data_IF_548419534726
#
_entry.id   IF_548419534726
#
_cell.length_a   1.000
_cell.length_b   1.000
_cell.length_c   1.000
_cell.angle_alpha   90.00
_cell.angle_beta   90.00
_cell.angle_gamma   90.00
#
_symmetry.space_group_name_H-M   'P 1'
#
loop_
_entity.id
_entity.type
_entity.pdbx_description
1 polymer ?
#
# COMPACT_ATOMS: atom_id res chain seq x y z
N UNK A 1 10.82 0.05 24.37
CA UNK A 1 10.97 0.14 23.29
C UNK A 1 9.34 1.48 22.68
N UNK A 2 9.56 2.31 22.24
CA UNK A 2 8.25 3.13 22.63
C UNK A 2 7.59 3.06 21.63
N UNK A 3 6.14 3.02 20.82
CA UNK A 3 6.03 3.24 19.28
C UNK A 3 4.50 4.60 19.51
N UNK A 4 4.55 5.10 18.60
CA UNK A 4 4.03 6.24 18.42
C UNK A 4 3.18 5.97 17.32
N UNK A 5 1.66 5.82 16.92
CA UNK A 5 0.24 6.30 15.97
C UNK A 5 -0.25 7.72 15.64
N UNK A 6 0.14 7.39 14.84
CA UNK A 6 -0.66 9.13 14.53
C UNK A 6 -1.31 9.26 14.27
N UNK A 7 -2.96 10.21 14.51
CA UNK A 7 -4.16 10.31 13.75
C UNK A 7 -4.37 10.05 12.39
N UNK A 8 -3.36 10.30 11.72
CA UNK A 8 -3.40 10.63 10.35
C UNK A 8 -2.97 9.64 9.57
N UNK A 9 -2.19 8.16 10.40
CA UNK A 9 -1.88 7.05 10.13
C UNK A 9 -2.84 6.12 10.63
N UNK A 10 -4.01 6.50 11.60
CA UNK A 10 -5.19 5.37 11.99
C UNK A 10 -5.91 5.16 10.73
N UNK A 11 -6.31 6.02 9.77
CA UNK A 11 -7.29 5.85 8.75
C UNK A 11 -7.02 6.44 7.08
N UNK A 12 -7.24 5.97 6.41
CA UNK A 12 -7.28 6.41 5.02
C UNK A 12 -8.18 8.02 5.04
N UNK A 13 -9.21 8.29 5.85
CA UNK A 13 -10.48 9.45 6.20
C UNK A 13 -9.62 9.93 7.33
N UNK A 14 -10.23 11.07 7.37
CA UNK A 14 -9.33 12.16 8.92
C UNK A 14 -10.10 11.76 9.49
N UNK A 15 -9.52 11.37 11.09
CA UNK A 15 -9.93 10.71 12.33
C UNK A 15 -10.28 12.41 13.08
N UNK A 16 -11.33 11.92 13.73
CA UNK A 16 -11.53 13.63 14.38
C UNK A 16 -11.44 12.49 16.03
N UNK A 17 -11.56 11.69 15.90
CA UNK A 17 -11.71 10.94 17.84
C UNK A 17 -10.60 9.96 17.28
N UNK A 18 -9.44 9.41 17.57
CA UNK A 18 -9.12 8.18 17.76
C UNK A 18 -9.40 7.21 19.09
N UNK A 19 -9.51 8.27 20.56
CA UNK A 19 -9.86 7.32 21.55
C UNK A 19 -11.24 6.93 21.62
N UNK A 20 -12.21 7.28 20.33
CA UNK A 20 -13.42 6.41 20.46
C UNK A 20 -13.51 5.36 19.60
N UNK A 21 -12.45 4.76 18.91
CA UNK A 21 -12.16 3.61 18.41
C UNK A 21 -10.52 2.62 19.50
N UNK A 22 -10.18 3.55 19.85
CA UNK A 22 -9.27 2.48 21.07
C UNK A 22 -9.32 3.07 21.90
N UNK A 23 -9.15 2.09 23.43
CA UNK A 23 -9.58 2.23 24.50
C UNK A 23 -7.88 1.60 24.74
N UNK A 24 -7.62 2.46 26.27
CA UNK A 24 -6.62 1.92 26.84
C UNK A 24 -6.24 0.75 26.95
N UNK A 25 -5.14 0.11 26.64
CA UNK A 25 -5.19 -1.66 26.97
C UNK A 25 -5.31 -2.43 25.44
N UNK A 26 -6.49 -1.73 24.37
CA UNK A 26 -6.69 -2.66 23.12
C UNK A 26 -4.98 -3.16 22.61
N UNK A 27 -5.07 -4.40 21.86
CA UNK A 27 -4.14 -4.76 20.75
C UNK A 27 -4.44 -4.12 19.61
N UNK A 28 -3.82 -3.15 18.99
CA UNK A 28 -3.45 -2.87 17.56
C UNK A 28 -2.31 -3.50 16.72
N UNK A 29 -2.63 -4.21 15.32
CA UNK A 29 -1.96 -4.07 14.57
C UNK A 29 -1.56 -3.42 13.84
N UNK A 30 -0.26 -2.22 13.31
CA UNK A 30 0.23 -1.49 12.47
C UNK A 30 1.34 -1.98 11.87
N UNK A 31 1.79 -0.99 10.78
CA UNK A 31 2.86 -1.34 10.19
C UNK A 31 4.22 -0.10 10.73
N UNK A 32 5.49 -0.33 10.67
CA UNK A 32 6.19 0.26 11.29
C UNK A 32 6.81 1.09 9.49
N UNK A 33 6.84 2.40 9.77
CA UNK A 33 7.03 3.66 8.74
C UNK A 33 7.81 4.00 8.99
N UNK A 34 8.59 4.38 9.97
CA UNK A 34 9.75 4.92 10.79
C UNK A 34 10.23 4.69 11.84
N UNK A 35 11.50 4.93 11.84
CA UNK A 35 12.30 4.36 13.25
C UNK A 35 13.13 5.37 13.79
N UNK A 36 13.02 6.30 14.72
CA UNK A 36 13.84 6.98 15.48
C UNK A 36 14.99 6.62 16.27
N UNK A 37 16.47 6.23 15.45
CA UNK A 37 17.26 5.44 16.68
C UNK A 37 17.59 6.57 17.80
N UNK A 38 17.56 8.22 17.41
CA UNK A 38 18.29 8.45 18.24
C UNK A 38 17.47 8.99 19.13
N UNK A 39 16.08 8.71 19.38
CA UNK A 39 14.83 8.90 20.69
C UNK A 39 14.52 7.61 20.64
N UNK A 40 14.77 6.20 20.14
CA UNK A 40 14.53 5.27 20.36
C UNK A 40 12.62 5.25 20.03
N UNK A 41 12.31 6.21 19.56
CA UNK A 41 10.77 6.03 19.19
C UNK A 41 10.71 5.52 17.32
N UNK A 42 9.55 4.75 17.58
CA UNK A 42 9.00 3.71 16.14
C UNK A 42 7.96 4.33 15.77
N UNK A 43 7.71 5.52 14.80
CA UNK A 43 6.37 5.58 13.88
C UNK A 43 5.77 4.30 13.31
N UNK A 44 4.65 3.78 13.98
CA UNK A 44 3.42 3.12 13.31
C UNK A 44 2.44 3.90 11.87
N UNK A 45 1.69 2.85 11.42
CA UNK A 45 0.89 3.26 10.93
C UNK A 45 -0.16 2.17 10.36
N UNK A 46 -1.70 2.00 10.75
CA UNK A 46 -2.66 1.26 10.48
C UNK A 46 -2.92 1.33 9.10
N UNK A 47 -3.12 2.17 8.49
CA UNK A 47 -3.57 2.67 6.91
C UNK A 47 -2.22 2.03 5.68
N UNK A 48 -0.97 2.07 6.56
CA UNK A 48 -0.07 1.57 5.48
C UNK A 48 0.16 -0.06 5.68
N UNK A 49 -0.59 -0.80 6.97
CA UNK A 49 -0.73 -2.24 6.98
C UNK A 49 -1.76 -2.25 5.71
N UNK A 50 -2.95 -1.91 5.48
CA UNK A 50 -4.02 -2.03 4.82
C UNK A 50 -3.86 -1.80 3.57
N UNK A 51 -2.85 -0.88 2.96
CA UNK A 51 -2.22 -0.40 1.71
C UNK A 51 -1.49 -1.82 1.54
N UNK A 52 -0.54 -2.01 2.08
CA UNK A 52 0.36 -3.07 1.94
C UNK A 52 -0.79 -4.29 1.85
N UNK A 53 -1.65 -4.66 2.57
CA UNK A 53 -2.31 -6.29 2.09
C UNK A 53 -3.33 -5.99 1.11
N UNK A 54 -3.89 -4.90 0.67
CA UNK A 54 -4.77 -4.57 -0.75
C UNK A 54 -3.53 -4.57 -1.98
N UNK A 55 -2.37 -3.75 -1.94
CA UNK A 55 -1.21 -3.76 -2.72
C UNK A 55 -0.80 -5.78 -3.14
N UNK A 56 -1.18 -6.57 -1.87
CA UNK A 56 -0.31 -7.61 -2.26
C UNK A 56 -1.22 -8.68 -2.70
N UNK A 57 -3.00 -7.94 -2.39
CA UNK A 57 -3.57 -8.99 -2.70
C UNK A 57 -3.83 -8.95 -4.24
N UNK A 58 -3.60 -7.30 -4.64
CA UNK A 58 -3.96 -7.05 -5.86
C UNK A 58 -2.81 -7.69 -6.87
N UNK A 59 -1.25 -7.55 -6.67
CA UNK A 59 -0.71 -8.12 -7.15
C UNK A 59 -0.70 -9.52 -7.08
N UNK A 60 -1.25 -10.31 -6.15
CA UNK A 60 -1.39 -12.02 -6.26
C UNK A 60 -2.52 -12.16 -7.16
N UNK A 61 -3.96 -11.61 -7.31
CA UNK A 61 -4.75 -11.38 -7.77
C UNK A 61 -4.16 -11.15 -9.64
N UNK A 62 -3.23 -10.29 -9.96
CA UNK A 62 -2.88 -10.27 -10.95
C UNK A 62 -1.94 -11.16 -11.66
N UNK A 63 -0.74 -11.59 -10.40
CA UNK A 63 -0.10 -12.92 -10.49
C UNK A 63 -1.11 -14.05 -11.53
N UNK A 64 -1.92 -14.58 -10.70
CA UNK A 64 -3.11 -15.71 -10.36
C UNK A 64 -3.64 -15.30 -12.27
N UNK A 65 -4.17 -14.22 -12.37
CA UNK A 65 -5.03 -13.54 -13.52
C UNK A 65 -4.24 -14.14 -15.05
N UNK A 66 -2.89 -13.62 -14.68
CA UNK A 66 -1.24 -13.24 -15.64
C UNK A 66 -1.00 -14.84 -16.01
N UNK A 67 -0.90 -16.17 -14.87
CA UNK A 67 -0.87 -17.51 -15.21
C UNK A 67 -2.10 -18.00 -15.59
N UNK A 68 -2.96 -17.82 -15.13
CA UNK A 68 -4.73 -17.71 -15.94
C UNK A 68 -4.42 -17.47 -17.85
N UNK A 69 -3.52 -16.47 -17.68
CA UNK A 69 -3.43 -15.89 -19.19
C UNK A 69 -2.26 -16.32 -19.55
N UNK A 70 -1.24 -17.17 -18.45
CA UNK A 70 0.13 -17.48 -19.41
C UNK A 70 -0.52 -18.54 -20.53
N UNK A 71 -1.16 -18.94 -20.58
CA UNK A 71 -1.82 -19.71 -22.42
C UNK A 71 -1.46 -18.95 -23.01
N UNK A 72 -1.83 -17.06 -23.15
CA UNK A 72 -1.13 -16.26 -23.64
C UNK A 72 0.38 -15.73 -23.78
N UNK A 73 0.81 -16.17 -23.64
CA UNK A 73 2.52 -15.78 -23.53
C UNK A 73 2.82 -15.01 -24.94
N UNK A 74 1.69 -15.26 -26.35
CA UNK A 74 2.58 -14.19 -27.06
C UNK A 74 1.37 -12.82 -27.49
N UNK A 75 0.57 -13.01 -26.92
CA UNK A 75 -1.02 -12.39 -27.38
C UNK A 75 -0.80 -10.91 -25.84
N UNK A 76 -0.65 -12.12 -24.77
CA UNK A 76 -0.17 -11.13 -23.46
C UNK A 76 0.69 -9.59 -23.58
N UNK A 77 1.90 -10.27 -24.01
CA UNK A 77 3.16 -9.51 -24.30
C UNK A 77 2.31 -8.13 -25.40
N UNK A 78 1.94 -8.83 -26.58
CA UNK A 78 1.64 -7.50 -27.27
C UNK A 78 0.42 -6.34 -26.96
N UNK A 79 -0.66 -6.77 -26.26
CA UNK A 79 -1.55 -6.06 -25.50
C UNK A 79 -0.78 -5.55 -24.48
N UNK A 80 0.22 -6.11 -23.82
CA UNK A 80 0.71 -4.96 -22.58
C UNK A 80 2.08 -3.86 -23.42
N UNK A 81 2.76 -4.28 -24.81
CA UNK A 81 3.29 -2.93 -25.44
C UNK A 81 2.59 -2.46 -26.03
N UNK A 82 1.08 -2.05 -26.40
CA UNK A 82 0.23 -1.66 -27.47
C UNK A 82 -0.40 -0.58 -25.60
N UNK A 83 -0.67 -1.26 -24.63
CA UNK A 83 -1.26 -0.34 -23.75
C UNK A 83 -0.16 0.55 -22.96
N UNK A 84 1.07 0.05 -22.95
CA UNK A 84 1.93 1.32 -22.03
C UNK A 84 2.37 2.11 -23.68
N UNK A 85 2.30 1.76 -25.23
CA UNK A 85 2.50 2.85 -26.40
C UNK A 85 1.47 3.72 -26.18
N UNK A 86 -0.07 3.37 -25.60
CA UNK A 86 -1.43 4.47 -25.32
C UNK A 86 -1.25 4.70 -23.91
N UNK A 87 -0.70 4.47 -23.52
CA UNK A 87 -0.64 5.30 -22.01
C UNK A 87 0.89 6.50 -22.14
N UNK A 88 2.21 6.52 -22.99
CA UNK A 88 2.95 6.95 -22.93
C UNK A 88 2.98 8.30 -24.04
N UNK A 89 1.67 8.97 -24.23
CA UNK A 89 1.34 9.92 -25.07
C UNK A 89 1.67 11.14 -24.30
N UNK A 90 1.72 11.77 -23.08
CA UNK A 90 1.83 13.33 -23.13
C UNK A 90 3.56 13.36 -22.77
N UNK A 91 4.37 14.01 -23.63
CA UNK A 91 5.40 14.91 -23.94
C UNK A 91 6.40 15.23 -22.87
N UNK A 92 7.85 14.53 -23.36
CA UNK A 92 8.54 16.09 -23.54
C UNK A 92 9.29 16.52 -24.57
N UNK A 93 9.61 17.87 -24.41
CA UNK A 93 10.68 18.49 -25.21
C UNK A 93 10.32 18.14 -26.70
N UNK A 94 10.20 19.78 -27.44
CA UNK A 94 11.24 20.98 -27.53
C UNK A 94 10.55 22.17 -26.95
#
# INVERSE_FOLDING_TARGET
VEGYLRASEFSRDRVDDLAKHLKEGDTVQAMIINVDRKNRSINLSVKAKDLSEETEAMKQLRSENAAASAGATNLGALLRAKLDKDKGGSNPQQ
#
